data_IF_214536070385
#
_entry.id   IF_214536070385
#
_cell.length_a   1.000
_cell.length_b   1.000
_cell.length_c   1.000
_cell.angle_alpha   90.00
_cell.angle_beta   90.00
_cell.angle_gamma   90.00
#
_symmetry.space_group_name_H-M   'P 1'
#
loop_
_entity.id
_entity.type
_entity.pdbx_description
1 polymer ?
#
# COMPACT_ATOMS: atom_id res chain seq x y z
N UNK A 1 -41.22 5.07 10.65
CA UNK A 1 -40.45 6.20 10.75
C UNK A 1 -38.90 5.66 9.85
N UNK A 2 -38.81 4.40 9.57
CA UNK A 2 -37.64 3.90 8.31
C UNK A 2 -37.96 4.53 7.11
N UNK A 3 -38.86 4.76 6.67
CA UNK A 3 -38.93 5.17 5.46
C UNK A 3 -39.00 6.61 4.90
N UNK A 4 -38.43 7.46 5.93
CA UNK A 4 -38.58 8.89 5.32
C UNK A 4 -36.70 9.08 5.45
N UNK A 5 -36.28 8.17 5.94
CA UNK A 5 -34.54 8.95 6.16
C UNK A 5 -34.29 8.67 4.49
N UNK A 6 -34.39 7.63 3.98
CA UNK A 6 -33.80 7.96 2.50
C UNK A 6 -34.41 8.55 1.44
N UNK A 7 -35.17 9.48 1.29
CA UNK A 7 -35.73 10.50 0.73
C UNK A 7 -34.90 12.49 0.94
N UNK A 8 -33.95 12.21 2.17
CA UNK A 8 -33.32 13.46 2.26
C UNK A 8 -32.04 12.81 0.93
N UNK A 9 -32.50 14.40 -0.05
CA UNK A 9 -31.20 14.39 -0.83
C UNK A 9 -29.79 14.76 0.05
N UNK A 10 -28.80 13.43 0.02
CA UNK A 10 -27.61 13.69 0.43
C UNK A 10 -26.81 14.47 -0.49
N UNK A 11 -26.86 15.34 -1.41
CA UNK A 11 -25.96 15.99 -2.15
C UNK A 11 -24.70 16.70 -1.87
N UNK A 12 -24.43 17.01 -0.55
CA UNK A 12 -23.08 17.51 -0.23
C UNK A 12 -22.70 16.19 1.33
N UNK A 13 -21.62 16.33 1.91
CA UNK A 13 -21.00 15.62 2.56
C UNK A 13 -21.69 16.51 4.18
N UNK A 14 -21.70 17.46 4.10
CA UNK A 14 -22.07 18.49 5.21
C UNK A 14 -23.34 18.16 5.76
N UNK A 15 -24.50 17.56 4.55
CA UNK A 15 -25.49 17.25 4.43
C UNK A 15 -25.86 15.48 5.11
N UNK A 16 -24.80 14.65 4.69
CA UNK A 16 -24.50 13.44 5.10
C UNK A 16 -24.29 12.75 7.00
N UNK A 17 -23.18 13.83 7.09
CA UNK A 17 -22.82 14.09 8.49
C UNK A 17 -23.72 14.24 9.56
N UNK A 18 -24.79 14.86 8.87
CA UNK A 18 -25.86 15.59 9.89
C UNK A 18 -26.79 14.81 10.14
N UNK A 19 -27.19 13.98 8.57
CA UNK A 19 -27.96 13.23 8.70
C UNK A 19 -27.13 11.48 9.47
N UNK A 20 -26.14 11.27 9.48
CA UNK A 20 -25.53 10.31 10.04
C UNK A 20 -25.24 10.45 11.36
N UNK A 21 -25.03 11.86 12.04
CA UNK A 21 -25.32 11.72 13.48
C UNK A 21 -26.57 11.44 14.15
N UNK A 22 -27.77 11.75 13.62
CA UNK A 22 -28.92 11.47 14.09
C UNK A 22 -29.22 10.30 14.07
N UNK A 23 -28.74 9.07 13.00
CA UNK A 23 -28.78 8.46 12.81
C UNK A 23 -28.12 7.57 13.51
N UNK A 24 -26.64 7.52 14.35
CA UNK A 24 -25.72 7.23 15.38
C UNK A 24 -26.50 7.55 16.34
N UNK A 25 -27.15 8.54 16.93
CA UNK A 25 -27.70 8.91 18.18
C UNK A 25 -28.84 8.33 18.52
N UNK A 26 -29.13 7.43 17.32
CA UNK A 26 -30.72 6.60 17.32
C UNK A 26 -30.39 5.38 17.49
N UNK A 27 -29.27 5.20 17.30
CA UNK A 27 -28.79 3.87 17.19
C UNK A 27 -28.93 2.92 15.74
N UNK A 28 -29.49 3.38 14.62
CA UNK A 28 -29.90 3.00 13.45
C UNK A 28 -28.69 2.69 12.29
N UNK A 29 -27.91 1.73 13.08
CA UNK A 29 -27.01 1.43 12.05
C UNK A 29 -27.05 0.70 11.00
N UNK A 30 -28.00 -0.01 10.25
CA UNK A 30 -28.26 -0.03 8.69
C UNK A 30 -28.40 1.05 7.76
N UNK A 31 -29.09 2.20 8.41
CA UNK A 31 -29.09 3.24 8.22
C UNK A 31 -27.89 4.56 7.78
N UNK A 32 -26.76 4.31 9.05
CA UNK A 32 -26.00 4.46 8.91
C UNK A 32 -25.10 4.04 7.88
N UNK A 33 -24.91 2.75 7.82
CA UNK A 33 -24.12 1.99 6.96
C UNK A 33 -24.56 2.35 5.47
N UNK A 34 -25.97 2.24 5.11
CA UNK A 34 -26.64 2.62 3.66
C UNK A 34 -26.37 4.20 3.30
N UNK A 35 -26.23 4.94 4.28
CA UNK A 35 -25.74 6.16 4.09
C UNK A 35 -24.18 6.35 3.40
N UNK A 36 -23.09 5.85 4.53
CA UNK A 36 -22.07 5.67 4.29
C UNK A 36 -21.82 4.94 2.88
N UNK A 37 -22.28 3.94 2.25
CA UNK A 37 -22.26 3.07 0.86
C UNK A 37 -22.48 4.10 0.19
N UNK A 38 -23.81 4.87 -0.21
CA UNK A 38 -23.83 5.99 -1.23
C UNK A 38 -22.42 6.80 -1.05
N UNK A 39 -22.44 7.55 -0.45
CA UNK A 39 -21.64 8.84 0.16
C UNK A 39 -20.00 8.04 -0.61
N UNK A 40 -19.61 6.85 -0.29
CA UNK A 40 -18.90 6.45 -0.60
C UNK A 40 -18.53 6.25 -2.27
N UNK A 41 -19.56 5.48 -2.81
CA UNK A 41 -19.67 5.44 -4.13
C UNK A 41 -20.08 6.93 -5.00
N UNK A 42 -20.21 7.90 -4.06
CA UNK A 42 -20.83 9.17 -4.84
C UNK A 42 -19.00 9.70 -4.65
N UNK A 43 -18.52 9.72 -3.66
CA UNK A 43 -17.01 10.25 -3.85
C UNK A 43 -16.25 9.85 -4.75
N UNK A 44 -16.05 8.59 -4.69
CA UNK A 44 -15.48 7.69 -6.32
C UNK A 44 -15.93 8.07 -7.24
N UNK A 45 -16.70 8.02 -7.75
CA UNK A 45 -17.76 9.06 -9.12
C UNK A 45 -16.70 10.19 -9.31
N UNK A 46 -16.64 11.16 -8.16
CA UNK A 46 -16.13 12.34 -7.94
C UNK A 46 -14.75 12.09 -7.93
N UNK A 47 -13.80 11.22 -8.15
CA UNK A 47 -12.48 10.92 -7.84
C UNK A 47 -11.71 11.35 -6.64
N UNK A 48 -12.86 11.58 -5.74
CA UNK A 48 -12.30 11.97 -4.16
C UNK A 48 -11.75 10.77 -3.57
N UNK A 49 -10.37 9.94 -3.97
CA UNK A 49 -10.06 8.69 -3.20
C UNK A 49 -10.26 8.18 -1.59
N UNK A 50 -9.53 9.53 -1.12
CA UNK A 50 -9.42 9.43 0.20
C UNK A 50 -10.84 9.73 1.09
N UNK A 51 -11.71 10.74 0.43
CA UNK A 51 -13.06 10.84 1.14
C UNK A 51 -14.12 9.55 0.71
N UNK A 52 -13.71 8.60 -0.20
CA UNK A 52 -14.28 7.19 -0.53
C UNK A 52 -13.86 6.50 0.29
N UNK A 53 -12.62 6.21 0.27
CA UNK A 53 -12.08 5.28 1.56
C UNK A 53 -12.38 5.43 2.45
N UNK A 54 -12.81 6.82 3.42
CA UNK A 54 -13.28 7.06 4.74
C UNK A 54 -14.26 6.45 4.70
N UNK A 55 -15.49 6.68 3.81
CA UNK A 55 -16.91 6.36 3.86
C UNK A 55 -16.83 5.08 3.75
N UNK A 56 -16.02 3.61 3.41
CA UNK A 56 -16.14 2.98 2.65
C UNK A 56 -15.71 2.18 4.77
N UNK A 57 -14.77 2.76 4.81
CA UNK A 57 -13.95 2.42 6.41
C UNK A 57 -15.31 2.61 7.41
N UNK A 58 -16.05 2.93 7.59
CA UNK A 58 -16.91 3.82 8.68
C UNK A 58 -18.67 2.70 8.18
N UNK A 59 -18.36 2.68 6.65
CA UNK A 59 -19.47 2.13 6.66
C UNK A 59 -19.23 0.28 6.70
N UNK A 60 -18.02 -0.32 7.07
CA UNK A 60 -17.47 -1.60 7.19
C UNK A 60 -17.74 -2.32 6.01
N UNK A 61 -17.56 -1.89 4.79
CA UNK A 61 -17.52 -2.44 3.42
C UNK A 61 -15.97 -2.63 2.90
N UNK A 62 -15.71 -3.99 3.69
CA UNK A 62 -14.12 -4.59 2.91
C UNK A 62 -13.76 -4.69 1.12
N UNK A 63 -15.02 -4.98 1.14
CA UNK A 63 -14.95 -5.51 -0.65
C UNK A 63 -14.45 -3.89 -1.40
N UNK A 64 -15.53 -2.68 -1.12
CA UNK A 64 -15.45 -1.33 -1.11
C UNK A 64 -14.45 -1.07 -0.76
N UNK A 65 -13.88 -1.27 0.87
CA UNK A 65 -12.03 -0.73 1.02
C UNK A 65 -11.03 -1.40 -0.21
N UNK A 66 -10.97 -2.47 -0.37
CA UNK A 66 -10.10 -3.24 -1.20
C UNK A 66 -10.21 -2.45 -2.71
N UNK A 67 -11.40 -1.88 -3.47
CA UNK A 67 -11.34 -1.47 -4.61
C UNK A 67 -10.66 -0.07 -4.85
N UNK A 68 -11.10 0.65 -3.53
CA UNK A 68 -9.97 1.92 -3.80
C UNK A 68 -9.08 1.92 -3.27
N UNK A 69 -8.37 0.91 -2.55
CA UNK A 69 -6.96 0.30 -2.00
C UNK A 69 -6.56 -0.04 -3.12
N UNK A 70 -7.01 -0.38 -4.34
CA UNK A 70 -6.19 -0.82 -5.66
C UNK A 70 -6.20 0.45 -6.52
N UNK A 71 -7.10 1.48 -6.12
CA UNK A 71 -6.87 2.46 -6.69
C UNK A 71 -5.70 3.36 -6.34
N UNK A 72 -5.36 3.15 -5.30
CA UNK A 72 -4.43 4.02 -4.67
C UNK A 72 -3.08 3.75 -5.33
N UNK A 73 -2.80 1.98 -5.18
CA UNK A 73 -1.80 1.32 -5.39
C UNK A 73 -1.43 1.54 -7.33
N UNK A 74 -2.82 1.63 -7.74
CA UNK A 74 -2.72 1.89 -9.08
C UNK A 74 -1.99 3.47 -9.69
N UNK A 75 -2.74 4.74 -8.77
CA UNK A 75 -2.32 5.66 -8.93
C UNK A 75 -0.74 6.47 -8.21
N UNK A 76 -0.25 5.43 -7.40
CA UNK A 76 1.32 5.21 -6.93
C UNK A 76 2.20 4.66 -8.14
N UNK A 77 1.67 3.62 -8.57
CA UNK A 77 2.47 3.00 -10.21
C UNK A 77 2.44 3.54 -10.68
N UNK A 78 1.53 4.49 -11.36
CA UNK A 78 1.95 5.87 -12.59
C UNK A 78 2.65 6.57 -11.99
N UNK A 79 2.59 6.96 -10.56
CA UNK A 79 2.47 8.71 -10.53
C UNK A 79 4.16 8.61 -9.53
N UNK A 80 4.39 7.61 -8.77
CA UNK A 80 5.75 7.47 -8.26
C UNK A 80 5.15 7.97 -6.24
N UNK A 81 4.12 8.31 -6.33
CA UNK A 81 3.33 8.88 -5.20
C UNK A 81 1.92 9.06 -4.48
N UNK A 82 1.58 9.00 -3.36
CA UNK A 82 0.42 9.00 -2.91
C UNK A 82 0.18 10.29 -2.54
N UNK A 83 -1.55 10.23 -2.89
CA UNK A 83 -2.48 10.98 -2.80
C UNK A 83 -3.31 10.85 -1.54
N UNK A 84 -3.75 11.99 -0.49
CA UNK A 84 -4.42 12.08 0.30
C UNK A 84 -3.91 11.48 1.66
N UNK A 85 -2.64 11.91 1.68
CA UNK A 85 -1.67 11.54 2.98
C UNK A 85 -2.07 11.31 4.23
N UNK A 86 -2.57 12.56 4.95
CA UNK A 86 -2.89 12.50 5.70
C UNK A 86 -4.21 11.03 6.34
N UNK A 87 -4.82 10.71 5.28
CA UNK A 87 -5.80 9.77 5.45
C UNK A 87 -5.00 8.47 5.69
N UNK A 88 -4.18 8.14 4.90
CA UNK A 88 -3.18 6.88 5.27
C UNK A 88 -2.58 7.13 6.18
N UNK A 89 -1.68 7.41 6.43
CA UNK A 89 -1.08 8.30 7.75
C UNK A 89 -2.26 8.06 8.99
N UNK A 90 -3.06 8.13 8.90
CA UNK A 90 -4.00 8.26 10.36
C UNK A 90 -5.61 6.93 10.07
N UNK A 91 -4.87 6.05 9.43
CA UNK A 91 -5.89 4.53 9.20
C UNK A 91 -5.54 3.99 10.55
N UNK A 92 -4.95 3.76 10.62
CA UNK A 92 -5.07 3.04 12.59
C UNK A 92 -5.35 1.30 12.16
N UNK A 93 -6.43 1.44 13.43
CA UNK A 93 -7.21 0.05 13.54
C UNK A 93 -7.93 -0.42 12.20
N UNK A 94 -8.48 0.69 11.70
CA UNK A 94 -9.23 0.13 10.20
C UNK A 94 -8.57 -0.51 9.05
N UNK A 95 -7.30 -0.25 8.94
CA UNK A 95 -6.35 -1.54 7.98
C UNK A 95 -6.62 -2.71 8.25
N UNK A 96 -7.25 -2.96 9.45
CA UNK A 96 -7.45 -4.56 9.54
C UNK A 96 -9.20 -4.77 8.50
N UNK A 97 -9.43 -3.85 8.32
CA UNK A 97 -10.74 -3.88 7.53
C UNK A 97 -10.53 -5.28 6.33
N UNK A 98 -9.82 -4.79 5.53
CA UNK A 98 -9.02 -5.81 4.66
C UNK A 98 -7.43 -5.60 3.98
N UNK A 99 -7.32 -7.17 3.72
CA UNK A 99 -5.85 -7.66 3.49
C UNK A 99 -5.14 -6.24 2.71
N UNK A 100 -5.58 -5.75 1.47
CA UNK A 100 -5.48 -4.69 0.80
C UNK A 100 -5.22 -3.52 1.20
N UNK A 101 -5.84 -3.16 2.22
CA UNK A 101 -5.79 -1.86 2.73
C UNK A 101 -4.80 -2.07 4.13
N UNK A 102 -4.68 -3.23 4.95
CA UNK A 102 -3.71 -3.22 5.14
C UNK A 102 -2.25 -2.87 5.08
N UNK A 103 -2.10 -4.19 3.49
CA UNK A 103 -1.14 -3.52 2.43
C UNK A 103 -1.01 -1.97 2.45
N UNK A 104 -1.77 -1.64 1.54
CA UNK A 104 -1.95 0.12 1.41
C UNK A 104 -1.00 0.77 2.75
N UNK A 105 -1.76 0.64 3.80
CA UNK A 105 -1.24 1.77 5.03
C UNK A 105 0.07 1.57 5.43
N UNK A 106 0.16 -0.47 5.29
CA UNK A 106 1.79 -0.32 5.72
C UNK A 106 2.98 -0.11 4.64
N UNK A 107 2.40 -0.14 3.22
CA UNK A 107 3.51 0.08 2.46
C UNK A 107 3.41 1.80 2.33
N UNK A 108 2.36 2.47 2.46
CA UNK A 108 2.44 3.71 3.25
C UNK A 108 3.27 4.19 4.50
N UNK A 109 3.47 3.83 5.29
CA UNK A 109 4.15 3.63 6.56
C UNK A 109 5.42 2.96 6.14
N UNK A 110 5.77 2.76 5.11
CA UNK A 110 7.16 2.61 4.92
C UNK A 110 7.85 3.67 4.19
N UNK A 111 6.95 4.43 3.03
CA UNK A 111 7.14 5.95 2.85
C UNK A 111 7.50 6.90 3.76
N UNK A 112 6.61 6.66 4.94
CA UNK A 112 6.45 7.68 6.07
C UNK A 112 8.08 7.29 6.50
N UNK A 113 8.17 6.38 7.09
CA UNK A 113 9.81 5.43 7.61
C UNK A 113 10.97 6.20 7.07
N UNK A 114 10.93 6.19 5.93
CA UNK A 114 12.29 6.34 4.93
C UNK A 114 12.30 7.42 4.54
N UNK A 115 10.97 8.99 4.84
CA UNK A 115 11.59 10.15 4.71
C UNK A 115 11.69 10.86 6.03
N UNK A 116 11.98 9.76 7.17
CA UNK A 116 11.96 9.81 8.64
C UNK A 116 13.12 9.70 8.79
N UNK A 117 13.76 9.20 7.68
CA UNK A 117 15.44 8.64 7.61
C UNK A 117 15.31 7.41 8.37
N UNK A 118 14.64 6.54 8.90
CA UNK A 118 14.38 5.57 9.82
C UNK A 118 14.71 4.65 8.81
N UNK A 119 15.73 4.25 8.81
CA UNK A 119 16.05 3.21 7.07
C UNK A 119 15.98 1.64 7.28
N UNK A 120 16.75 2.02 8.88
CA UNK A 120 16.50 -0.07 9.09
C UNK A 120 15.26 -0.22 9.58
N UNK A 121 13.88 0.32 10.04
CA UNK A 121 12.98 0.14 10.13
C UNK A 121 12.14 0.50 8.43
N UNK A 122 12.09 1.22 8.52
CA UNK A 122 11.75 1.32 6.71
C UNK A 122 12.12 0.44 5.76
N UNK A 123 13.47 -0.78 5.95
CA UNK A 123 13.92 -1.99 5.35
C UNK A 123 12.79 -3.10 5.98
N UNK A 124 13.20 -3.26 7.26
CA UNK A 124 12.26 -4.21 8.17
C UNK A 124 10.81 -4.57 7.56
N UNK A 125 10.25 -3.22 7.77
CA UNK A 125 8.78 -3.42 6.88
C UNK A 125 8.53 -3.46 5.68
N UNK A 126 9.65 -2.86 4.26
CA UNK A 126 9.13 -3.30 3.08
C UNK A 126 9.51 -4.67 3.21
N UNK A 127 10.18 -5.52 3.30
CA UNK A 127 10.86 -6.78 3.33
C UNK A 127 9.57 -7.30 4.01
N UNK A 128 9.02 -7.61 5.42
CA UNK A 128 7.71 -8.16 5.82
C UNK A 128 7.03 -7.74 4.62
N UNK A 129 6.38 -7.25 4.34
CA UNK A 129 5.30 -6.52 3.14
C UNK A 129 5.48 -8.04 2.23
N UNK A 130 6.72 -8.50 1.75
CA UNK A 130 6.75 -9.34 0.88
C UNK A 130 6.69 -10.80 1.04
N UNK A 131 7.91 -10.76 2.39
CA UNK A 131 7.92 -12.08 3.00
C UNK A 131 6.55 -12.55 3.81
N UNK A 132 5.57 -11.72 4.37
CA UNK A 132 4.85 -12.12 4.78
C UNK A 132 3.45 -11.86 4.05
N UNK A 133 3.95 -12.21 2.77
CA UNK A 133 2.68 -12.08 1.61
C UNK A 133 1.57 -11.29 1.81
N UNK A 134 2.00 -10.68 2.70
CA UNK A 134 0.63 -8.92 2.60
C UNK A 134 0.95 -8.64 1.50
N UNK A 135 1.83 -8.24 0.69
CA UNK A 135 2.04 -7.61 -0.70
C UNK A 135 1.59 -8.84 -2.08
N UNK A 136 0.69 -8.54 -2.74
CA UNK A 136 0.37 -9.43 -3.78
C UNK A 136 1.44 -9.77 -4.71
N UNK A 137 2.08 -10.70 -5.66
CA UNK A 137 3.14 -10.60 -6.74
C UNK A 137 3.14 -9.10 -7.42
N UNK A 138 1.90 -9.04 -7.72
CA UNK A 138 2.29 -7.93 -9.20
C UNK A 138 2.72 -6.29 -8.55
N UNK A 139 2.76 -5.96 -7.13
CA UNK A 139 3.42 -5.46 -6.36
C UNK A 139 5.13 -5.28 -6.59
N UNK A 140 5.76 -6.57 -6.14
CA UNK A 140 6.30 -7.46 -5.69
C UNK A 140 7.79 -5.87 -6.54
N UNK A 141 7.65 -5.58 -7.75
CA UNK A 141 8.42 -5.38 -8.75
C UNK A 141 8.60 -3.68 -8.05
N UNK A 142 7.48 -3.66 -7.55
CA UNK A 142 7.56 -2.05 -7.67
C UNK A 142 8.11 -1.61 -6.12
N UNK A 143 7.74 -3.23 -5.06
CA UNK A 143 8.45 -2.77 -3.50
C UNK A 143 9.90 -3.07 -3.97
N UNK A 144 10.61 -3.81 -4.78
CA UNK A 144 11.96 -4.49 -5.36
C UNK A 144 12.32 -2.70 -5.56
N UNK A 145 12.02 -2.02 -6.22
CA UNK A 145 12.38 -0.99 -6.96
C UNK A 145 12.65 0.49 -5.76
N UNK A 146 11.33 0.31 -5.08
CA UNK A 146 11.51 1.21 -3.86
C UNK A 146 12.43 1.00 -2.86
N UNK A 147 13.03 -0.88 -3.36
CA UNK A 147 14.17 -0.95 -1.93
C UNK A 147 15.61 -0.24 -2.62
N UNK A 148 15.50 -0.17 -3.67
CA UNK A 148 17.37 0.37 -4.53
C UNK A 148 17.75 1.87 -3.40
N UNK A 149 16.75 2.56 -3.11
CA UNK A 149 17.12 3.52 -2.70
C UNK A 149 18.46 3.33 -0.99
N UNK A 150 17.68 2.22 -0.02
CA UNK A 150 18.25 1.34 0.74
C UNK A 150 19.45 0.77 0.50
N UNK A 151 19.28 -0.24 -0.62
CA UNK A 151 20.52 -0.98 -0.54
C UNK A 151 21.63 0.02 -1.36
N UNK A 152 21.69 1.29 -1.93
CA UNK A 152 22.70 1.95 -2.07
C UNK A 152 22.95 2.55 -1.18
N UNK A 153 22.65 2.49 0.12
CA UNK A 153 23.11 3.57 1.39
C UNK A 153 24.41 3.19 1.10
N UNK A 154 25.53 4.21 1.66
CA UNK A 154 26.86 4.21 2.20
C UNK A 154 26.57 3.03 3.29
N UNK A 155 25.76 2.75 4.38
CA UNK A 155 26.01 1.91 5.49
C UNK A 155 24.77 1.01 5.02
N UNK A 156 25.37 -0.39 5.84
CA UNK A 156 24.46 -1.69 5.31
C UNK A 156 22.99 -1.28 6.07
N UNK A 157 21.85 -1.15 5.84
CA UNK A 157 20.69 -1.20 5.75
C UNK A 157 19.83 -2.66 6.07
N UNK A 158 20.62 -3.32 4.87
CA UNK A 158 19.72 -4.52 4.81
C UNK A 158 21.37 -5.52 4.96
N UNK A 159 20.85 -6.21 6.23
CA UNK A 159 21.39 -7.57 6.04
C UNK A 159 21.82 -8.87 5.37
N UNK A 160 23.04 -9.30 5.43
CA UNK A 160 23.37 -10.41 4.53
C UNK A 160 21.59 -11.29 4.48
N UNK A 161 21.04 -11.87 5.37
CA UNK A 161 20.15 -12.68 5.48
C UNK A 161 18.89 -12.01 5.15
N UNK A 162 18.42 -10.95 5.32
CA UNK A 162 17.39 -9.56 4.42
C UNK A 162 17.91 -9.89 2.93
N UNK A 163 19.06 -9.59 2.55
CA UNK A 163 19.43 -9.37 1.31
C UNK A 163 19.22 -10.92 0.45
N UNK A 164 19.28 -11.87 1.11
CA UNK A 164 19.42 -13.04 0.61
C UNK A 164 17.68 -13.41 0.61
N UNK A 165 16.85 -12.97 1.17
CA UNK A 165 15.37 -12.77 1.42
C UNK A 165 14.75 -11.92 -0.09
N UNK A 166 15.18 -10.93 -0.37
CA UNK A 166 15.35 -9.72 -1.33
C UNK A 166 15.69 -10.54 -2.48
N UNK A 167 16.91 -10.94 -2.55
CA UNK A 167 16.87 -11.96 -3.93
C UNK A 167 16.66 -13.11 -4.32
N UNK A 168 15.45 -14.08 -3.00
CA UNK A 168 14.37 -15.08 -3.41
C UNK A 168 13.60 -14.30 -3.81
N UNK A 169 13.03 -13.09 -3.65
CA UNK A 169 11.83 -12.12 -3.95
C UNK A 169 11.73 -12.10 -5.45
N UNK A 170 12.92 -11.69 -6.07
CA UNK A 170 13.48 -11.13 -7.17
C UNK A 170 13.47 -12.29 -7.56
N UNK A 171 14.31 -13.39 -7.66
CA UNK A 171 14.12 -14.63 -8.53
C UNK A 171 12.60 -15.19 -8.77
N UNK A 172 11.99 -15.03 -7.78
CA UNK A 172 10.52 -15.68 -7.88
C UNK A 172 10.14 -15.24 -8.30
N UNK A 173 10.13 -13.76 -8.99
CA UNK A 173 9.31 -12.86 -9.83
C UNK A 173 10.01 -13.54 -11.23
N UNK A 174 11.22 -13.33 -11.46
CA UNK A 174 11.75 -13.98 -13.09
C UNK A 174 11.02 -15.16 -13.16
N UNK A 175 11.23 -16.20 -12.10
CA UNK A 175 10.69 -17.42 -12.85
C UNK A 175 9.23 -17.85 -13.63
N UNK A 176 8.60 -16.77 -13.01
CA UNK A 176 6.98 -16.56 -13.19
C UNK A 176 6.86 -15.88 -14.28
N UNK A 177 7.66 -15.03 -14.86
CA UNK A 177 7.60 -14.30 -16.44
C UNK A 177 7.55 -15.30 -17.71
N UNK A 178 7.48 -16.29 -17.59
CA UNK A 178 8.73 -17.05 -18.81
C UNK A 178 7.64 -17.36 -19.88
N UNK A 179 6.60 -17.39 -19.77
CA UNK A 179 5.11 -17.59 -20.27
C UNK A 179 3.98 -16.70 -21.01
N UNK A 180 5.06 -15.46 -20.90
CA UNK A 180 4.07 -14.01 -21.09
C UNK A 180 4.81 -13.39 -22.75
N UNK A 181 3.39 -13.73 -23.97
CA UNK A 181 3.82 -12.92 -25.24
C UNK A 181 3.79 -10.95 -24.86
N UNK A 182 4.61 -10.44 -23.89
CA UNK A 182 4.21 -9.09 -23.53
C UNK A 182 5.27 -8.29 -24.82
N UNK A 183 4.57 -7.08 -25.04
CA UNK A 183 5.34 -5.97 -25.98
C UNK A 183 6.61 -5.53 -25.63
N UNK A 184 7.55 -5.57 -26.71
CA UNK A 184 9.16 -5.68 -26.60
C UNK A 184 9.33 -4.74 -25.66
N UNK A 185 8.86 -3.72 -25.48
CA UNK A 185 9.15 -2.08 -24.84
C UNK A 185 8.50 -2.48 -23.34
N UNK A 186 7.81 -3.08 -22.95
CA UNK A 186 7.79 -3.46 -21.68
C UNK A 186 8.74 -4.46 -20.82
N UNK A 187 9.04 -5.14 -21.86
CA UNK A 187 10.00 -6.55 -21.58
C UNK A 187 11.69 -5.59 -21.59
N UNK A 188 11.90 -4.69 -22.07
CA UNK A 188 13.28 -3.87 -21.86
C UNK A 188 13.36 -3.35 -20.61
N UNK A 189 11.86 -2.66 -20.24
CA UNK A 189 11.97 -1.61 -19.05
C UNK A 189 11.88 -2.73 -18.14
N UNK A 190 11.42 -3.65 -17.83
CA UNK A 190 11.41 -4.50 -16.65
C UNK A 190 13.44 -5.82 -16.38
N UNK A 191 13.44 -5.86 -17.61
CA UNK A 191 14.98 -6.63 -17.91
C UNK A 191 15.59 -5.39 -16.81
N UNK A 192 15.74 -3.57 -17.57
CA UNK A 192 16.64 -3.00 -16.68
C UNK A 192 16.07 -2.85 -15.59
N UNK A 193 14.99 -3.01 -15.26
CA UNK A 193 14.93 -2.72 -13.52
C UNK A 193 15.48 -3.81 -12.74
N UNK A 194 15.58 -5.27 -13.19
CA UNK A 194 15.80 -6.39 -12.73
C UNK A 194 17.40 -6.38 -12.49
N UNK A 195 17.89 -6.03 -13.82
CA UNK A 195 19.72 -5.67 -13.51
C UNK A 195 19.65 -4.75 -12.71
N UNK A 196 19.36 -3.67 -12.58
CA UNK A 196 19.75 -2.57 -11.64
C UNK A 196 19.57 -3.25 -9.93
N UNK A 197 18.09 -4.37 -9.91
CA UNK A 197 18.31 -4.51 -8.29
C UNK A 197 19.35 -5.68 -8.64
N UNK A 198 19.79 -6.41 -9.33
CA UNK A 198 20.34 -7.48 -9.31
C UNK A 198 22.18 -6.90 -8.35
N UNK A 199 22.62 -5.75 -9.20
CA UNK A 199 23.51 -5.16 -8.74
C UNK A 199 23.62 -4.64 -7.42
N UNK A 200 22.33 -3.90 -7.55
CA UNK A 200 22.30 -3.39 -6.02
C UNK A 200 22.52 -4.34 -4.86
N UNK A 201 21.81 -5.54 -4.92
CA UNK A 201 21.50 -6.45 -4.09
C UNK A 201 23.05 -7.30 -4.05
N UNK A 202 23.62 -7.68 -4.82
CA UNK A 202 25.16 -7.71 -4.80
C UNK A 202 25.95 -6.74 -3.75
N UNK A 203 26.15 -5.32 -4.73
CA UNK A 203 26.63 -4.35 -3.64
C UNK A 203 26.45 -5.03 -2.37
N UNK A 204 25.04 -4.64 -2.13
CA UNK A 204 24.52 -4.86 -0.75
C UNK A 204 25.18 -5.76 0.15
N UNK A 205 25.00 -7.21 -0.47
CA UNK A 205 25.15 -8.36 0.02
C UNK A 205 27.32 -8.44 0.39
N UNK A 206 27.66 -7.54 -0.56
CA UNK A 206 29.23 -7.61 -0.39
C UNK A 206 29.46 -6.76 1.19
N UNK A 207 28.74 -5.46 0.92
CA UNK A 207 28.96 -4.49 2.13
C UNK A 207 28.49 -5.56 3.75
N UNK A 208 27.39 -6.22 3.46
CA UNK A 208 26.69 -6.59 4.59
C UNK A 208 27.69 -7.67 4.95
N UNK A 209 28.39 -8.62 4.24
CA UNK A 209 29.16 -9.80 4.64
C UNK A 209 30.32 -9.64 5.17
N UNK A 210 30.91 -8.10 4.82
CA UNK A 210 32.45 -7.41 5.46
C UNK A 210 32.14 -6.87 6.50
N UNK A 211 30.81 -6.10 6.93
CA UNK A 211 30.86 -5.51 8.34
C UNK A 211 30.42 -6.48 9.26
N UNK A 212 29.50 -7.68 9.08
CA UNK A 212 28.66 -8.19 9.85
C UNK A 212 30.27 -9.46 10.02
N UNK A 213 30.87 -9.78 9.25
CA UNK A 213 31.81 -10.36 9.84
C UNK A 213 33.38 -9.83 10.60
N UNK A 214 33.29 -8.33 9.97
CA UNK A 214 33.93 -7.65 11.47
C UNK A 214 34.06 -7.49 12.61
N UNK A 215 32.35 -7.73 12.91
CA UNK A 215 31.71 -7.67 13.95
C UNK A 215 32.38 -8.48 14.89
N UNK A 216 32.13 -10.10 14.32
CA UNK A 216 32.60 -11.12 15.18
C UNK A 216 33.66 -11.73 15.86
N UNK A 217 34.99 -10.56 15.69
CA UNK A 217 36.24 -10.51 16.19
C UNK A 217 36.17 -9.64 17.07
#
# INVERSE_FOLDING_TARGET
MELQIERVPLDTERKAIKVLRICEDRQMSEQVRSICKIMAKRALRNNRLGSALSWSIRAKDAAFATLISERFLQDYNNKGCFTDLDLLDNLGPAMLLSDRLTFLGKYREFHRLYGENRFSEAAKLLLSLMTAKIAPRSLWMTLLTDALPLLEQKEVIFSVDQTYELMSCLEELNSGTKDSNQIDQEEDIESTKTELLRLALARNLAMAIVKEGTIET
#
